data_IF_569186340078
#
_entry.id   IF_569186340078
#
_cell.length_a   1.000
_cell.length_b   1.000
_cell.length_c   1.000
_cell.angle_alpha   90.00
_cell.angle_beta   90.00
_cell.angle_gamma   90.00
#
_symmetry.space_group_name_H-M   'P 1'
#
loop_
_entity.id
_entity.type
_entity.pdbx_description
1 polymer ?
#
# COMPACT_ATOMS: atom_id res chain seq x y z
N UNK A 1 18.00 -34.75 35.68
CA UNK A 1 17.23 -33.35 35.81
C UNK A 1 17.80 -32.39 34.78
N UNK A 2 19.27 -32.04 35.13
CA UNK A 2 19.71 -31.06 34.09
C UNK A 2 19.78 -30.66 32.88
N UNK A 3 19.67 -31.68 32.20
CA UNK A 3 19.58 -32.32 30.74
C UNK A 3 18.33 -31.93 30.16
N UNK A 4 16.46 -32.47 31.05
CA UNK A 4 15.93 -32.05 30.61
C UNK A 4 15.04 -30.44 30.72
N UNK A 5 15.64 -29.71 31.67
CA UNK A 5 15.54 -28.44 31.83
C UNK A 5 15.50 -27.63 30.93
N UNK A 6 17.01 -27.85 30.05
CA UNK A 6 17.85 -27.53 28.31
C UNK A 6 16.82 -27.36 27.79
N UNK A 7 16.53 -28.56 27.46
CA UNK A 7 15.63 -28.87 26.14
C UNK A 7 14.29 -28.01 26.53
N UNK A 8 13.76 -28.08 27.58
CA UNK A 8 12.54 -27.34 27.79
C UNK A 8 12.39 -25.65 27.58
N UNK A 9 13.72 -25.09 27.92
CA UNK A 9 13.68 -23.95 27.71
C UNK A 9 14.49 -23.60 26.21
N UNK A 10 15.19 -24.61 25.44
CA UNK A 10 15.02 -23.97 24.09
C UNK A 10 13.82 -24.59 23.37
N UNK A 11 13.13 -25.04 23.66
CA UNK A 11 11.55 -25.12 22.79
C UNK A 11 10.88 -24.10 23.09
N UNK A 12 10.92 -23.54 24.33
CA UNK A 12 10.23 -21.89 24.64
C UNK A 12 10.47 -20.90 23.97
N UNK A 13 11.98 -20.76 23.92
CA UNK A 13 12.85 -19.47 23.01
C UNK A 13 12.19 -20.12 21.86
N UNK A 14 11.77 -20.90 20.86
CA UNK A 14 11.53 -21.22 19.64
C UNK A 14 10.38 -20.63 19.73
N UNK A 15 9.24 -21.07 20.20
CA UNK A 15 7.84 -20.35 20.04
C UNK A 15 7.59 -18.71 20.11
N UNK A 16 8.66 -18.10 20.95
CA UNK A 16 8.58 -16.57 21.39
C UNK A 16 8.80 -15.89 20.09
N UNK A 17 9.21 -16.64 18.92
CA UNK A 17 10.02 -15.60 17.97
C UNK A 17 8.95 -15.68 16.81
N UNK A 18 7.71 -16.72 16.61
CA UNK A 18 6.67 -16.28 15.55
C UNK A 18 5.56 -15.36 16.22
N UNK A 19 5.65 -14.49 16.67
CA UNK A 19 4.05 -13.73 17.44
C UNK A 19 4.44 -12.04 17.15
N UNK A 20 4.76 -11.92 15.91
CA UNK A 20 4.85 -10.82 15.15
C UNK A 20 3.26 -10.40 14.22
N UNK A 21 2.04 -10.62 14.50
CA UNK A 21 0.97 -10.54 13.55
C UNK A 21 1.31 -8.62 13.09
N UNK A 22 2.13 -8.72 12.15
CA UNK A 22 1.84 -7.48 11.23
C UNK A 22 0.75 -7.44 10.58
N UNK A 23 0.01 -6.27 11.04
CA UNK A 23 -1.38 -6.05 10.45
C UNK A 23 -1.21 -5.92 8.98
N UNK A 24 -2.25 -6.61 8.25
CA UNK A 24 -2.11 -7.24 6.70
C UNK A 24 -3.11 -6.42 6.58
N UNK A 25 -2.77 -5.37 5.45
CA UNK A 25 -3.69 -3.63 5.38
C UNK A 25 -4.35 -4.68 4.64
N UNK A 26 -5.92 -4.31 4.91
CA UNK A 26 -6.66 -4.90 3.96
C UNK A 26 -7.35 -4.34 2.44
N UNK A 27 -7.47 -5.46 1.63
CA UNK A 27 -7.73 -5.31 0.16
C UNK A 27 -6.46 -5.48 -0.44
N UNK A 28 -5.42 -5.59 0.36
CA UNK A 28 -4.62 -6.52 -0.55
C UNK A 28 -4.56 -7.98 -0.91
N UNK A 29 -4.88 -8.32 -2.32
CA UNK A 29 -4.83 -9.68 -2.99
C UNK A 29 -3.78 -10.16 -2.48
N UNK A 30 -3.80 -11.70 -1.98
CA UNK A 30 -3.23 -13.01 -2.10
C UNK A 30 -2.46 -13.11 -3.13
N UNK A 31 -0.92 -13.72 -2.93
CA UNK A 31 -0.58 -14.24 -3.75
C UNK A 31 0.66 -13.44 -4.12
N UNK A 32 1.04 -12.54 -3.70
CA UNK A 32 2.45 -11.30 -3.72
C UNK A 32 3.78 -12.67 -2.76
N UNK A 33 4.66 -12.20 -3.41
CA UNK A 33 5.99 -13.15 -3.31
C UNK A 33 6.98 -12.32 -2.18
N UNK A 34 6.73 -10.85 -2.45
CA UNK A 34 7.56 -10.33 -1.61
C UNK A 34 6.77 -8.42 -1.00
N UNK A 35 7.42 -7.98 -0.16
CA UNK A 35 6.78 -7.17 0.60
C UNK A 35 7.45 -5.48 1.18
N UNK A 36 7.16 -5.18 0.95
CA UNK A 36 7.82 -3.99 1.90
C UNK A 36 6.95 -2.69 2.31
N UNK A 37 6.85 -2.18 3.53
CA UNK A 37 5.77 -2.23 3.59
C UNK A 37 6.77 -0.71 5.13
N UNK A 38 5.97 0.88 4.94
CA UNK A 38 6.24 1.51 5.91
C UNK A 38 5.21 2.10 6.57
N UNK A 39 4.85 2.66 7.66
CA UNK A 39 3.57 2.56 8.59
C UNK A 39 3.70 3.59 9.52
N UNK A 40 3.21 4.51 9.37
CA UNK A 40 2.99 6.17 10.25
C UNK A 40 2.60 5.67 12.29
N UNK A 41 3.90 4.98 12.89
CA UNK A 41 3.34 4.60 13.88
C UNK A 41 3.16 5.50 14.91
N UNK A 42 3.04 7.42 14.61
CA UNK A 42 3.50 8.10 15.45
C UNK A 42 1.87 8.72 15.40
N UNK A 43 1.10 8.31 14.44
CA UNK A 43 -0.22 9.46 14.17
C UNK A 43 -1.55 8.85 14.81
N UNK A 44 -2.26 9.36 16.02
CA UNK A 44 -3.39 9.13 16.70
C UNK A 44 -4.53 9.49 15.60
N UNK A 45 -4.38 10.13 15.16
CA UNK A 45 -5.99 10.91 13.92
C UNK A 45 -5.25 11.08 12.60
N UNK A 46 -3.85 11.41 12.31
CA UNK A 46 -3.14 11.77 10.96
C UNK A 46 -2.08 10.80 10.87
N UNK A 47 -2.41 9.64 9.69
CA UNK A 47 -1.63 8.99 9.39
C UNK A 47 -1.32 8.56 7.95
N UNK A 48 0.02 8.54 7.43
CA UNK A 48 0.05 8.01 6.18
C UNK A 48 1.12 7.18 5.81
N UNK A 49 0.89 5.88 4.84
CA UNK A 49 1.06 4.56 5.20
C UNK A 49 1.19 4.00 3.54
N UNK A 50 2.82 3.67 3.11
CA UNK A 50 3.19 3.39 1.87
C UNK A 50 3.66 1.61 2.08
N UNK A 51 3.40 0.91 0.82
CA UNK A 51 3.47 -0.42 1.15
C UNK A 51 3.99 -0.87 -0.68
N UNK A 52 4.49 -1.92 -1.27
CA UNK A 52 5.19 -2.24 -2.33
C UNK A 52 4.92 -3.73 -2.14
N UNK A 53 4.24 -4.32 -3.20
CA UNK A 53 3.54 -6.10 -3.20
C UNK A 53 4.25 -6.19 -4.53
N UNK A 54 5.07 -7.19 -4.28
CA UNK A 54 5.29 -7.88 -5.67
C UNK A 54 4.85 -9.36 -6.58
N UNK A 55 4.72 -9.24 -7.28
CA UNK A 55 3.69 -10.75 -8.06
C UNK A 55 4.32 -11.49 -8.97
N UNK A 56 4.48 -12.54 -9.13
CA UNK A 56 4.77 -13.24 -10.15
C UNK A 56 4.13 -13.37 -11.27
N UNK A 57 2.49 -12.70 -11.24
CA UNK A 57 2.01 -12.62 -12.48
C UNK A 57 0.67 -11.65 -12.39
N UNK A 58 -0.06 -10.82 -13.37
CA UNK A 58 -0.49 -9.75 -13.00
C UNK A 58 -2.15 -10.23 -13.16
N UNK A 59 -2.22 -11.22 -13.28
CA UNK A 59 -3.73 -12.29 -13.62
C UNK A 59 -4.30 -12.15 -12.04
N UNK A 60 -4.00 -12.11 -10.92
CA UNK A 60 -4.13 -11.86 -9.36
C UNK A 60 -4.93 -10.62 -9.44
N UNK A 61 -4.67 -9.58 -10.24
CA UNK A 61 -4.79 -7.91 -10.25
C UNK A 61 -6.17 -7.83 -11.01
N UNK A 62 -5.71 -8.24 -12.26
CA UNK A 62 -6.35 -7.73 -13.91
C UNK A 62 -7.44 -9.11 -13.66
N UNK A 63 -7.70 -9.93 -13.03
CA UNK A 63 -8.72 -10.77 -13.20
C UNK A 63 -10.09 -10.19 -11.57
N UNK A 64 -9.31 -9.30 -10.91
CA UNK A 64 -9.91 -8.84 -9.82
C UNK A 64 -10.88 -7.46 -10.20
N UNK A 65 -12.42 -7.60 -9.97
CA UNK A 65 -13.44 -6.65 -10.74
C UNK A 65 -13.24 -5.32 -9.40
N UNK A 66 -12.49 -5.43 -8.17
CA UNK A 66 -12.01 -4.45 -7.60
C UNK A 66 -11.53 -3.45 -7.94
N UNK A 67 -10.59 -3.69 -8.88
CA UNK A 67 -9.30 -2.94 -9.91
C UNK A 67 -9.87 -2.56 -11.19
N UNK A 68 -9.30 -1.22 -11.92
CA UNK A 68 -9.96 -0.51 -12.50
C UNK A 68 -8.55 -0.74 -13.92
N UNK A 69 -9.16 -0.91 -14.65
CA UNK A 69 -7.67 -0.71 -15.90
C UNK A 69 -7.88 0.76 -16.29
N UNK A 70 -6.47 1.39 -16.29
CA UNK A 70 -6.14 2.82 -16.02
C UNK A 70 -6.21 2.91 -17.58
N UNK A 71 -7.40 4.41 -17.87
CA UNK A 71 -6.98 4.78 -19.91
C UNK A 71 -6.74 6.52 -19.70
N UNK A 72 -6.54 6.35 -21.04
CA UNK A 72 -5.29 7.46 -21.28
C UNK A 72 -6.14 9.03 -20.31
N UNK A 73 -7.15 9.36 -20.02
CA UNK A 73 -8.12 10.00 -19.37
C UNK A 73 -8.35 10.08 -18.17
N UNK A 74 -7.87 8.81 -17.60
CA UNK A 74 -7.88 8.32 -16.20
C UNK A 74 -6.16 8.84 -15.49
N UNK A 75 -5.07 8.82 -16.22
CA UNK A 75 -4.00 9.00 -15.75
C UNK A 75 -3.91 9.91 -14.75
N UNK A 76 -4.13 11.39 -15.28
CA UNK A 76 -3.92 12.68 -14.68
C UNK A 76 -4.92 12.71 -13.25
N UNK A 77 -5.66 11.66 -13.18
CA UNK A 77 -6.31 11.54 -11.51
C UNK A 77 -5.67 10.73 -10.84
N UNK A 78 -4.79 9.81 -11.07
CA UNK A 78 -4.11 9.06 -10.39
C UNK A 78 -3.06 9.25 -10.02
N UNK A 79 -2.56 10.10 -10.76
CA UNK A 79 -1.08 11.21 -10.69
C UNK A 79 -1.31 11.93 -9.28
N UNK A 80 -2.62 12.43 -9.69
CA UNK A 80 -3.00 13.65 -8.46
C UNK A 80 -2.87 13.20 -7.13
N UNK A 81 -3.64 12.04 -6.81
CA UNK A 81 -3.39 11.22 -5.74
C UNK A 81 -1.61 10.88 -5.15
N UNK A 82 -1.11 10.43 -6.00
CA UNK A 82 0.41 10.18 -5.67
C UNK A 82 1.21 11.71 -5.58
N UNK A 83 0.95 12.49 -6.08
CA UNK A 83 1.29 13.80 -6.02
C UNK A 83 1.07 14.73 -4.49
N UNK A 84 -0.26 14.68 -4.75
CA UNK A 84 -0.79 14.52 -2.87
C UNK A 84 0.22 13.83 -2.08
N UNK A 85 0.35 12.64 -2.01
CA UNK A 85 0.78 11.75 -0.77
C UNK A 85 2.26 12.04 -1.05
N UNK A 86 2.90 12.30 -2.28
CA UNK A 86 4.57 12.82 -2.29
C UNK A 86 4.70 13.62 -0.98
N UNK A 87 3.61 15.23 -1.41
CA UNK A 87 3.88 16.34 -0.06
C UNK A 87 3.57 16.00 1.03
N UNK A 88 2.92 15.27 1.59
CA UNK A 88 2.73 14.87 2.85
C UNK A 88 3.45 13.54 3.48
N UNK A 89 4.14 13.21 2.67
CA UNK A 89 5.72 12.43 3.26
C UNK A 89 6.51 13.40 3.18
N UNK A 90 6.82 14.63 2.34
CA UNK A 90 7.84 15.57 2.12
C UNK A 90 7.58 16.56 3.82
N UNK A 91 5.87 16.30 3.76
CA UNK A 91 5.78 17.42 5.18
C UNK A 91 6.06 16.59 6.43
N UNK A 92 5.82 15.24 6.50
CA UNK A 92 6.12 14.59 7.47
C UNK A 92 7.48 14.12 7.53
N UNK A 93 8.50 14.80 7.22
CA UNK A 93 10.14 14.39 6.98
C UNK A 93 10.39 12.92 6.46
N UNK A 94 9.44 12.25 6.01
CA UNK A 94 9.24 10.64 5.22
C UNK A 94 9.68 10.27 4.18
N UNK A 95 9.59 11.48 2.72
CA UNK A 95 10.28 11.19 1.65
C UNK A 95 11.09 10.33 1.01
N UNK A 96 11.91 9.73 2.48
CA UNK A 96 13.19 8.52 1.79
C UNK A 96 12.37 7.47 1.81
N UNK A 97 10.99 7.17 2.16
CA UNK A 97 10.51 6.43 2.83
C UNK A 97 9.47 5.90 1.36
N UNK A 98 9.25 7.20 0.51
CA UNK A 98 8.35 6.77 -0.48
C UNK A 98 9.47 7.10 -1.79
N UNK A 99 9.73 5.80 -2.72
CA UNK A 99 10.71 5.80 -3.80
C UNK A 99 9.73 5.41 -5.11
N UNK A 100 8.32 5.49 -5.24
CA UNK A 100 7.69 5.37 -6.53
C UNK A 100 8.20 6.66 -7.62
N UNK A 101 8.20 6.31 -8.48
CA UNK A 101 8.46 7.63 -9.44
C UNK A 101 6.97 7.23 -10.40
N UNK A 102 6.44 8.91 -9.89
CA UNK A 102 4.95 9.03 -10.35
C UNK A 102 4.77 8.83 -11.60
N UNK A 103 6.03 9.21 -12.79
CA UNK A 103 6.16 9.21 -13.97
C UNK A 103 5.92 7.62 -14.50
N UNK A 104 6.10 6.56 -13.97
CA UNK A 104 5.40 5.06 -13.99
C UNK A 104 4.07 4.71 -14.24
N UNK A 105 3.19 5.94 -14.16
CA UNK A 105 1.44 5.59 -13.68
C UNK A 105 0.93 5.36 -15.68
N UNK A 106 0.87 4.71 -16.40
CA UNK A 106 0.49 4.58 -17.48
C UNK A 106 -0.76 4.18 -17.78
N UNK A 107 -1.03 4.12 -19.06
CA UNK A 107 -2.33 3.74 -19.58
C UNK A 107 -2.13 2.31 -20.01
N UNK A 108 -3.06 1.53 -19.23
CA UNK A 108 -3.17 0.04 -19.20
C UNK A 108 -2.82 -0.49 -17.86
N UNK A 109 -2.01 0.18 -16.91
CA UNK A 109 -2.50 -0.22 -15.12
C UNK A 109 -3.39 -0.87 -15.12
N UNK A 110 -3.67 -0.97 -13.84
CA UNK A 110 -4.94 -1.12 -12.91
C UNK A 110 -4.61 -0.13 -11.23
N UNK A 111 -5.78 -0.10 -11.46
CA UNK A 111 -6.12 1.42 -10.09
C UNK A 111 -7.25 0.71 -9.17
N UNK A 112 -7.19 0.54 -7.85
CA UNK A 112 -8.60 0.52 -6.68
C UNK A 112 -8.41 1.62 -6.09
N UNK A 113 -9.27 2.54 -5.96
CA UNK A 113 -9.29 3.87 -5.35
C UNK A 113 -10.46 3.97 -4.22
N UNK A 114 -10.29 3.61 -2.92
CA UNK A 114 -11.46 4.24 -1.50
C UNK A 114 -11.26 5.45 -1.38
N UNK A 115 -12.42 5.99 -1.38
CA UNK A 115 -12.04 7.19 -0.76
C UNK A 115 -13.17 7.54 0.54
N UNK A 116 -13.09 8.22 1.46
CA UNK A 116 -14.25 8.69 2.44
C UNK A 116 -15.41 8.56 2.17
N UNK A 117 -16.78 8.47 2.74
CA UNK A 117 -18.25 8.34 2.01
C UNK A 117 -18.20 9.55 1.63
N UNK A 118 -18.44 10.61 1.09
CA UNK A 118 -18.94 11.83 0.58
C UNK A 118 -17.37 12.57 -0.06
N UNK A 119 -16.70 12.05 -0.20
CA UNK A 119 -15.63 12.52 -1.05
C UNK A 119 -16.27 12.93 -2.33
N UNK A 120 -16.37 14.33 -3.36
CA UNK A 120 -16.51 14.34 -4.80
C UNK A 120 -15.48 14.10 -5.78
N UNK A 121 -15.69 13.74 -6.96
CA UNK A 121 -14.75 14.14 -7.88
C UNK A 121 -15.27 15.34 -8.53
N UNK A 122 -14.96 16.46 -8.68
CA UNK A 122 -15.73 17.67 -9.14
C UNK A 122 -15.48 17.59 -10.79
N UNK A 123 -15.52 17.40 -11.95
CA UNK A 123 -15.08 17.52 -12.81
C UNK A 123 -13.65 16.78 -13.23
N UNK A 124 -13.67 15.54 -13.06
CA UNK A 124 -12.21 14.65 -12.50
C UNK A 124 -11.35 15.00 -11.83
N UNK A 125 -11.54 16.05 -11.08
CA UNK A 125 -10.42 16.66 -10.24
C UNK A 125 -10.83 15.93 -8.78
N UNK A 126 -10.05 16.00 -7.62
CA UNK A 126 -10.38 15.48 -6.47
C UNK A 126 -10.31 17.06 -5.92
N UNK A 127 -11.82 17.11 -4.97
CA UNK A 127 -11.84 18.83 -4.44
C UNK A 127 -10.77 18.55 -3.29
N UNK A 128 -11.10 17.31 -2.46
CA UNK A 128 -10.01 17.14 -1.21
C UNK A 128 -9.12 15.77 -1.04
N UNK A 129 -8.26 15.55 -0.75
CA UNK A 129 -7.35 14.43 -0.43
C UNK A 129 -7.35 13.95 0.65
N UNK A 130 -8.17 14.05 1.82
CA UNK A 130 -8.36 14.07 3.00
C UNK A 130 -7.94 13.66 4.07
N UNK A 131 -8.93 11.94 3.49
CA UNK A 131 -8.94 10.30 3.41
C UNK A 131 -8.93 9.49 2.05
N UNK A 132 -8.06 8.60 1.86
CA UNK A 132 -7.86 7.83 0.95
C UNK A 132 -6.97 6.74 0.76
N UNK A 133 -7.39 5.58 0.05
CA UNK A 133 -6.14 4.75 -0.19
C UNK A 133 -6.15 4.26 -1.65
N UNK A 134 -4.99 4.38 -2.21
CA UNK A 134 -4.96 3.67 -3.53
C UNK A 134 -3.88 2.47 -3.42
N UNK A 135 -4.64 1.65 -4.46
CA UNK A 135 -4.31 0.29 -5.17
C UNK A 135 -3.72 0.36 -6.23
N UNK A 136 -2.45 0.90 -6.82
CA UNK A 136 -1.73 1.04 -8.20
C UNK A 136 -1.28 -0.10 -8.28
N UNK A 137 -1.54 -0.85 -9.42
CA UNK A 137 -0.77 -2.18 -9.71
C UNK A 137 -0.27 -1.69 -11.38
N UNK A 138 1.40 -1.41 -11.64
CA UNK A 138 2.06 -1.58 -12.58
C UNK A 138 1.99 -2.86 -13.17
N UNK A 139 1.80 -2.89 -14.37
CA UNK A 139 2.02 -4.55 -15.35
C UNK A 139 3.53 -5.03 -16.01
N UNK A 140 4.08 -3.76 -15.96
CA UNK A 140 5.52 -4.00 -16.07
C UNK A 140 6.54 -4.75 -15.48
N UNK A 141 6.26 -4.02 -13.84
CA UNK A 141 6.96 -4.38 -13.02
C UNK A 141 6.32 -5.54 -11.90
N UNK A 142 4.83 -5.68 -12.12
CA UNK A 142 4.25 -6.82 -11.27
C UNK A 142 3.85 -6.18 -10.21
N UNK A 143 4.21 -4.50 -9.98
CA UNK A 143 4.15 -4.14 -8.38
C UNK A 143 2.74 -3.60 -8.21
N UNK A 144 2.34 -4.05 -7.16
CA UNK A 144 0.98 -2.99 -6.50
C UNK A 144 1.68 -2.16 -5.41
N UNK A 145 1.90 -0.92 -5.56
CA UNK A 145 1.65 0.05 -4.67
C UNK A 145 0.55 0.41 -3.77
N UNK A 146 1.05 0.54 -2.82
CA UNK A 146 0.01 1.11 -1.82
C UNK A 146 0.05 2.32 -0.89
N UNK A 147 -1.00 3.09 -1.50
CA UNK A 147 -0.79 4.69 -0.48
C UNK A 147 -2.08 4.74 0.24
N UNK A 148 -1.81 5.36 1.72
CA UNK A 148 -3.15 5.70 2.15
C UNK A 148 -2.59 7.07 3.21
N UNK A 149 -3.50 8.00 2.95
CA UNK A 149 -3.70 9.41 3.56
C UNK A 149 -4.92 9.35 4.32
N UNK A 150 -4.44 9.60 5.35
CA UNK A 150 -5.65 9.64 6.63
C UNK A 150 -5.50 11.15 7.73
N UNK A 151 -6.14 12.24 7.42
CA UNK A 151 -5.59 13.41 7.70
C UNK A 151 -7.29 13.93 8.71
#
# INVERSE_FOLDING_TARGET
>A
MKRFCLVITLIICVFVITGCSQSKIVGIPDGYIDKEEYYDQDGFQDYTDYAKYMYETQNIITSNKDYKKIEQDDVQDVVGYFEDFSSWMESADRLSEFDFDINDINEGDYVKIKTKEGQKIANGKYETYDNYSVYFFDIETLTLYYIHNNI
#
